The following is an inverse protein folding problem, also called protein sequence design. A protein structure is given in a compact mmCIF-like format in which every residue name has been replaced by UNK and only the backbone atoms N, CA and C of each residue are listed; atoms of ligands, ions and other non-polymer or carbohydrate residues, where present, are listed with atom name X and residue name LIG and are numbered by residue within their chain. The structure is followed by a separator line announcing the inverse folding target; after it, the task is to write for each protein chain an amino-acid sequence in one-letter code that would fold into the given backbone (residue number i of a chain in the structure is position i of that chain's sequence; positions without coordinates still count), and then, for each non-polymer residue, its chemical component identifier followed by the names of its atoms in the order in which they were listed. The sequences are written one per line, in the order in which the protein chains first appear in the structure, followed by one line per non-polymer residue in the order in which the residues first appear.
data_IF_881840033185
#
_entry.id   IF_881840033185
#
_cell.length_a   1.000
_cell.length_b   1.000
_cell.length_c   1.000
_cell.angle_alpha   90.00
_cell.angle_beta   90.00
_cell.angle_gamma   90.00
#
_symmetry.space_group_name_H-M   'P 1'
#
loop_
_entity.id
_entity.type
_entity.pdbx_description
1 polymer ?
#
# COMPACT_ATOMS: atom_id res chain seq x y z
N UNK A 1 15.27 16.22 28.70
CA UNK A 1 14.15 17.29 30.04
C UNK A 1 14.39 17.12 31.43
N UNK A 2 15.38 17.84 31.88
CA UNK A 2 15.76 16.95 33.32
C UNK A 2 14.52 17.47 34.70
N UNK A 3 13.64 18.96 34.43
CA UNK A 3 12.65 18.97 34.72
C UNK A 3 11.77 18.13 34.93
N UNK A 4 11.58 17.44 33.69
CA UNK A 4 10.36 16.08 34.03
C UNK A 4 10.83 14.82 35.12
N UNK A 5 11.76 14.70 34.51
CA UNK A 5 12.52 13.27 35.06
C UNK A 5 12.74 13.78 36.85
N UNK A 6 13.17 14.64 37.23
CA UNK A 6 13.53 15.13 38.28
C UNK A 6 12.03 15.18 39.19
N UNK A 7 11.08 15.26 38.45
CA UNK A 7 9.46 15.10 39.04
C UNK A 7 8.91 13.97 39.11
N UNK A 8 9.59 12.95 37.83
CA UNK A 8 8.92 11.89 38.55
C UNK A 8 10.01 10.80 39.49
N UNK A 9 11.11 11.36 39.70
CA UNK A 9 12.52 10.83 40.48
C UNK A 9 11.59 11.16 42.48
N UNK A 10 10.96 12.29 42.19
CA UNK A 10 10.11 12.81 43.30
C UNK A 10 9.45 12.44 43.67
N UNK A 11 8.66 11.38 42.91
CA UNK A 11 7.81 10.73 43.41
C UNK A 11 6.04 10.73 43.63
N UNK A 12 5.67 12.74 43.65
CA UNK A 12 4.76 13.34 43.85
C UNK A 12 3.72 13.01 42.98
N UNK A 13 3.90 12.60 41.25
CA UNK A 13 3.27 12.92 40.37
C UNK A 13 3.13 11.73 39.31
N UNK A 14 2.45 11.72 39.16
CA UNK A 14 1.94 10.42 37.96
C UNK A 14 2.31 11.04 36.39
N UNK A 15 2.73 10.48 35.37
CA UNK A 15 2.92 11.09 34.68
C UNK A 15 2.65 12.28 33.63
N UNK A 16 1.86 11.83 33.92
CA UNK A 16 0.46 13.26 33.32
C UNK A 16 0.47 14.45 34.39
N UNK A 17 0.39 14.61 35.48
CA UNK A 17 0.49 15.08 36.41
C UNK A 17 1.98 16.26 36.13
N UNK A 18 3.21 15.82 36.35
CA UNK A 18 4.28 16.09 35.91
C UNK A 18 4.40 16.64 34.25
N UNK A 19 3.28 16.58 33.33
CA UNK A 19 3.10 16.93 32.15
C UNK A 19 2.60 18.12 32.18
N UNK A 20 1.12 18.56 33.06
CA UNK A 20 0.56 18.98 33.18
C UNK A 20 1.00 20.09 34.02
N UNK A 21 2.14 20.02 35.02
CA UNK A 21 3.01 21.20 35.81
C UNK A 21 4.15 21.77 35.14
N UNK A 22 4.19 20.60 34.49
CA UNK A 22 6.10 21.36 33.42
C UNK A 22 5.48 22.44 32.05
N UNK A 23 4.06 21.76 31.57
CA UNK A 23 3.34 23.04 30.80
C UNK A 23 3.02 23.80 31.66
N UNK A 24 2.39 23.70 32.46
CA UNK A 24 1.88 25.23 33.60
C UNK A 24 3.23 25.83 33.60
N UNK A 25 4.23 25.48 33.92
CA UNK A 25 5.85 26.41 34.03
C UNK A 25 6.19 26.68 32.64
N UNK A 26 6.32 26.35 31.76
CA UNK A 26 6.66 26.90 30.45
C UNK A 26 5.57 27.79 29.90
N UNK A 27 4.03 27.86 29.84
CA UNK A 27 3.47 27.70 28.97
C UNK A 27 3.39 27.04 28.04
N UNK A 28 3.52 25.53 27.68
CA UNK A 28 3.49 24.68 27.05
C UNK A 28 2.29 23.94 27.01
N UNK A 29 1.83 23.24 25.63
CA UNK A 29 0.68 22.31 25.75
C UNK A 29 1.31 20.96 26.28
N UNK A 30 0.72 20.40 26.79
CA UNK A 30 1.43 18.66 27.92
C UNK A 30 1.63 17.97 26.68
N UNK A 31 0.57 18.04 25.30
CA UNK A 31 0.67 17.28 24.46
C UNK A 31 1.95 17.08 23.35
N UNK A 32 2.43 18.50 23.42
CA UNK A 32 3.72 19.06 22.89
C UNK A 32 4.98 17.96 23.40
N UNK A 33 4.81 18.45 25.32
CA UNK A 33 5.40 17.66 26.19
C UNK A 33 5.98 16.44 25.94
N UNK A 34 4.58 15.49 25.70
CA UNK A 34 5.01 14.19 25.27
C UNK A 34 5.42 13.63 24.41
N UNK A 35 5.19 14.42 23.28
CA UNK A 35 5.85 14.13 21.94
C UNK A 35 7.34 14.48 21.96
N UNK A 36 7.81 15.59 23.09
CA UNK A 36 9.39 16.00 23.20
C UNK A 36 10.11 14.54 23.77
N UNK A 37 9.34 14.04 24.94
CA UNK A 37 9.84 13.35 25.33
C UNK A 37 9.79 11.86 24.61
N UNK A 38 9.04 11.52 24.30
CA UNK A 38 9.05 10.66 23.21
C UNK A 38 10.08 10.83 21.67
N UNK A 39 10.29 11.57 21.68
CA UNK A 39 11.18 11.54 20.50
C UNK A 39 12.86 11.84 21.63
N UNK A 40 12.79 12.30 22.41
CA UNK A 40 14.13 12.20 23.57
C UNK A 40 14.31 10.42 23.95
N UNK A 41 13.24 9.87 24.37
CA UNK A 41 13.13 8.04 24.49
C UNK A 41 13.63 7.75 22.85
N UNK A 42 13.18 8.12 21.91
CA UNK A 42 13.82 7.60 20.82
C UNK A 42 15.64 7.67 20.92
N UNK A 43 15.71 9.24 21.11
CA UNK A 43 17.11 9.30 20.44
C UNK A 43 17.99 8.82 21.93
N UNK A 44 17.84 8.49 22.97
CA UNK A 44 18.68 8.11 24.24
C UNK A 44 18.38 6.30 24.19
N UNK A 45 17.59 5.81 23.21
CA UNK A 45 17.75 4.40 23.10
C UNK A 45 17.01 3.70 24.55
N UNK A 46 16.56 4.11 25.59
CA UNK A 46 15.70 3.81 26.47
C UNK A 46 14.48 3.16 26.56
N UNK A 47 14.29 2.63 25.49
CA UNK A 47 12.75 2.49 25.47
C UNK A 47 13.16 1.44 24.62
N UNK A 48 12.87 0.50 24.90
CA UNK A 48 12.74 -0.96 24.41
C UNK A 48 12.49 -0.38 22.67
N UNK A 49 12.56 -1.19 21.45
CA UNK A 49 12.22 -0.38 20.52
C UNK A 49 11.57 -0.97 19.55
N UNK A 50 10.34 -0.25 19.16
CA UNK A 50 9.52 -0.23 18.03
C UNK A 50 10.33 -0.04 17.03
N UNK A 51 11.78 0.51 17.44
CA UNK A 51 12.43 0.82 16.66
C UNK A 51 13.34 -0.54 15.49
N UNK A 52 13.69 -1.37 15.65
CA UNK A 52 14.02 -2.92 15.08
C UNK A 52 13.00 -2.82 14.35
N UNK A 53 11.73 -3.24 14.83
CA UNK A 53 10.78 -3.25 13.99
C UNK A 53 10.47 -2.34 12.44
N UNK A 54 10.71 -0.76 13.31
CA UNK A 54 10.57 0.38 12.32
C UNK A 54 11.73 0.54 10.98
N UNK A 55 13.07 -0.06 11.56
CA UNK A 55 13.88 -0.04 11.13
C UNK A 55 13.97 -1.09 10.21
N UNK A 56 13.73 -2.45 10.47
CA UNK A 56 14.11 -3.79 9.68
C UNK A 56 12.65 -3.49 8.78
N UNK A 57 11.31 -3.20 9.11
CA UNK A 57 10.21 -2.89 8.47
C UNK A 57 10.87 -1.71 6.57
N UNK A 58 12.22 -0.62 7.40
CA UNK A 58 12.19 0.35 6.44
C UNK A 58 12.94 -0.63 5.00
N UNK A 59 14.22 -1.40 5.73
CA UNK A 59 14.88 -2.19 4.63
C UNK A 59 14.36 -3.30 4.03
N UNK A 60 13.56 -3.85 4.85
CA UNK A 60 12.34 -4.77 4.27
C UNK A 60 11.93 -3.86 2.72
N UNK A 61 10.93 -2.89 3.10
CA UNK A 61 10.66 -2.22 2.34
C UNK A 61 11.09 -1.80 1.27
N UNK A 62 12.75 -1.09 1.41
CA UNK A 62 13.64 -0.63 0.33
C UNK A 62 13.53 -1.97 -0.83
N UNK A 63 13.65 -3.23 0.04
CA UNK A 63 14.37 -4.42 -0.61
C UNK A 63 12.68 -4.39 -1.67
N UNK A 64 11.72 -4.53 -0.73
CA UNK A 64 10.34 -4.48 -1.88
C UNK A 64 10.60 -4.39 -2.82
N UNK A 65 10.28 -2.52 -2.44
CA UNK A 65 10.29 -1.54 -3.61
C UNK A 65 11.44 -1.85 -5.02
N UNK A 66 12.45 -2.51 -4.59
CA UNK A 66 13.13 -2.74 -5.70
C UNK A 66 12.90 -3.89 -6.43
N UNK A 67 12.65 -5.34 -5.76
CA UNK A 67 12.24 -6.29 -6.66
C UNK A 67 10.68 -5.56 -7.35
N UNK A 68 9.25 -4.46 -6.46
CA UNK A 68 8.47 -4.31 -7.51
C UNK A 68 8.95 -3.57 -8.49
N UNK A 69 9.41 -2.59 -8.57
CA UNK A 69 10.51 -1.93 -9.72
C UNK A 69 11.19 -3.08 -10.77
N UNK A 70 11.93 -3.74 -10.51
CA UNK A 70 12.29 -5.00 -11.46
C UNK A 70 11.33 -5.61 -12.21
N UNK A 71 9.98 -6.05 -11.42
CA UNK A 71 9.17 -7.07 -12.11
C UNK A 71 8.57 -6.12 -13.02
N UNK A 72 8.14 -4.83 -12.86
CA UNK A 72 7.24 -3.60 -13.30
C UNK A 72 8.19 -3.54 -15.05
N UNK A 73 9.14 -3.45 -14.54
CA UNK A 73 10.51 -3.42 -15.87
C UNK A 73 9.97 -4.62 -16.57
N UNK A 74 10.23 -5.79 -15.98
CA UNK A 74 9.83 -7.10 -16.68
C UNK A 74 8.26 -7.24 -17.44
N UNK A 75 7.46 -6.84 -16.73
CA UNK A 75 5.93 -6.73 -17.34
C UNK A 75 6.53 -5.94 -18.31
N UNK A 76 6.67 -5.03 -18.54
CA UNK A 76 6.60 -3.90 -19.52
C UNK A 76 7.24 -4.36 -20.92
N UNK A 77 8.39 -5.30 -20.30
CA UNK A 77 8.80 -5.69 -21.67
C UNK A 77 8.11 -7.20 -22.39
N UNK A 78 7.66 -7.55 -21.65
CA UNK A 78 6.92 -8.78 -21.97
C UNK A 78 5.28 -8.15 -22.49
N UNK A 79 4.81 -6.71 -21.82
CA UNK A 79 3.84 -6.50 -22.79
C UNK A 79 4.04 -6.01 -24.27
N UNK A 80 5.30 -5.00 -24.04
CA UNK A 80 5.47 -4.29 -25.48
C UNK A 80 6.20 -5.62 -26.21
N UNK A 81 6.69 -6.67 -25.90
CA UNK A 81 6.82 -8.10 -26.52
C UNK A 81 5.35 -8.52 -27.42
N UNK A 82 4.54 -8.84 -26.56
CA UNK A 82 3.16 -8.95 -26.80
C UNK A 82 2.46 -8.64 -27.89
N UNK A 83 2.63 -7.24 -27.42
CA UNK A 83 2.07 -5.97 -28.64
C UNK A 83 2.78 -5.88 -29.95
N UNK A 84 3.96 -5.89 -30.14
CA UNK A 84 4.84 -6.45 -30.98
C UNK A 84 4.14 -7.64 -31.76
N UNK A 85 4.26 -8.94 -31.17
CA UNK A 85 3.95 -10.16 -31.83
C UNK A 85 2.44 -10.24 -31.96
N UNK A 86 1.38 -9.68 -31.38
CA UNK A 86 0.28 -9.62 -31.75
C UNK A 86 -0.17 -8.86 -33.05
N UNK A 87 0.86 -7.85 -33.59
CA UNK A 87 0.98 -6.96 -34.61
C UNK A 87 1.74 -7.50 -36.16
N UNK A 88 3.10 -8.47 -35.52
CA UNK A 88 3.94 -8.83 -36.52
C UNK A 88 3.41 -10.14 -36.82
N UNK A 89 2.55 -10.88 -36.03
CA UNK A 89 2.27 -12.46 -36.61
C UNK A 89 2.20 -12.83 -38.22
N UNK A 90 3.06 -13.09 -39.15
CA UNK A 90 3.21 -13.69 -40.19
C UNK A 90 2.39 -14.89 -40.76
N UNK A 91 1.94 -15.65 -39.51
CA UNK A 91 1.24 -16.88 -39.67
C UNK A 91 -0.16 -16.41 -38.70
N UNK A 92 -0.36 -15.09 -38.31
CA UNK A 92 -1.86 -14.85 -38.14
C UNK A 92 -2.84 -14.90 -39.35
N UNK A 93 -3.49 -16.07 -39.31
CA UNK A 93 -3.96 -16.37 -41.26
C UNK A 93 -5.32 -15.33 -40.86
N UNK A 94 -4.98 -14.40 -41.64
CA UNK A 94 -6.25 -13.29 -41.94
C UNK A 94 -7.80 -14.37 -42.35
N UNK A 95 -7.28 -15.51 -42.73
CA UNK A 95 -8.95 -16.31 -43.44
C UNK A 95 -9.56 -16.49 -41.84
N UNK A 96 -9.19 -15.85 -40.79
CA UNK A 96 -9.99 -16.58 -39.53
C UNK A 96 -10.83 -15.32 -39.49
N UNK A 97 -10.78 -14.15 -39.69
CA UNK A 97 -11.68 -13.12 -39.55
C UNK A 97 -13.68 -13.25 -39.94
N UNK A 98 -13.36 -14.01 -40.72
CA UNK A 98 -14.47 -14.30 -42.09
C UNK A 98 -15.79 -15.50 -41.25
N UNK A 99 -15.28 -16.38 -41.04
CA UNK A 99 -16.26 -16.88 -40.77
C UNK A 99 -17.32 -18.04 -39.14
N UNK A 100 -17.66 -16.69 -38.85
CA UNK A 100 -18.95 -16.65 -37.68
C UNK A 100 -19.68 -15.60 -37.64
N UNK A 101 -19.58 -14.94 -38.88
CA UNK A 101 -21.23 -14.01 -39.12
C UNK A 101 -21.63 -14.90 -41.03
N UNK A 102 -22.54 -16.26 -41.18
CA UNK A 102 -23.16 -16.35 -41.36
C UNK A 102 -23.29 -17.44 -41.43
N UNK A 103 -23.86 -18.59 -40.85
CA UNK A 103 -24.92 -19.77 -41.40
C UNK A 103 -26.12 -20.06 -40.41
N UNK A 104 -27.07 -19.13 -40.43
CA UNK A 104 -28.54 -20.09 -40.37
C UNK A 104 -29.73 -19.63 -40.94
N UNK A 105 -29.51 -19.56 -41.95
CA UNK A 105 -30.50 -19.13 -43.08
C UNK A 105 -31.69 -20.30 -43.13
N UNK A 106 -32.54 -20.03 -42.82
CA UNK A 106 -34.45 -20.03 -42.66
C UNK A 106 -34.79 -21.74 -42.61
N UNK A 107 -35.15 -21.68 -41.27
CA UNK A 107 -36.20 -22.66 -40.91
C UNK A 107 -37.69 -22.18 -41.21
N UNK A 108 -37.75 -22.54 -42.22
CA UNK A 108 -39.12 -22.66 -43.16
C UNK A 108 -40.10 -24.12 -41.93
N UNK A 109 -41.02 -23.22 -41.61
CA UNK A 109 -41.61 -23.65 -40.87
C UNK A 109 -43.41 -24.54 -41.67
N UNK A 110 -43.86 -25.72 -41.96
CA UNK A 110 -44.85 -25.66 -42.79
C UNK A 110 -46.17 -25.19 -41.43
N UNK A 111 -47.23 -24.43 -42.80
CA UNK A 111 -48.37 -24.25 -42.49
C UNK A 111 -48.88 -25.60 -41.87
N UNK A 112 -49.51 -25.87 -40.35
CA UNK A 112 -50.27 -26.57 -40.27
C UNK A 112 -51.67 -25.41 -39.59
N UNK A 113 -52.94 -25.77 -40.92
CA UNK A 113 -54.12 -25.46 -40.18
C UNK A 113 -54.68 -26.43 -40.03
N UNK A 114 -55.62 -25.75 -39.01
CA UNK A 114 -56.64 -26.74 -38.14
C UNK A 114 -57.89 -25.90 -37.99
N UNK A 115 -58.78 -26.61 -38.91
CA UNK A 115 -60.21 -26.04 -39.09
C UNK A 115 -61.00 -26.23 -37.62
N UNK A 116 -61.96 -25.40 -37.45
CA UNK A 116 -63.61 -25.10 -36.95
C UNK A 116 -63.09 -25.51 -35.45
#
# INVERSE_FOLDING_TARGET
MRMYRDRLAEGADSKLGARRHVGALLDLNPATLRNWIEDEERRDGTRAPIATVRGIDSDEVRALKKRVAELERANDILRTSAAFSLRRSSTADSSDRGLYRRLSGSVRRPCRSVPC
#
